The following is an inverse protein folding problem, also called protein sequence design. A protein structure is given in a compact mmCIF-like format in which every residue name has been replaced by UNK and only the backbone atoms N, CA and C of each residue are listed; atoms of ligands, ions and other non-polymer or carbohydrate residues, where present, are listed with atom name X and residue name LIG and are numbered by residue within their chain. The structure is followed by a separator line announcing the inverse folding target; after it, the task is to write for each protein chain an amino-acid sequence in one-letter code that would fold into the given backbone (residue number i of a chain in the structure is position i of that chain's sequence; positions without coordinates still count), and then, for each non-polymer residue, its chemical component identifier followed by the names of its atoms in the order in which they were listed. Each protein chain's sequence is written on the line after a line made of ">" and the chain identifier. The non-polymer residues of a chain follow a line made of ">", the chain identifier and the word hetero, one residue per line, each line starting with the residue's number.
data_IF_429543066859
#
_entry.id   IF_429543066859
#
_cell.length_a   1.000
_cell.length_b   1.000
_cell.length_c   1.000
_cell.angle_alpha   90.00
_cell.angle_beta   90.00
_cell.angle_gamma   90.00
#
_symmetry.space_group_name_H-M   'P 1'
#
loop_
_entity.id
_entity.type
_entity.pdbx_description
1 polymer ?
#
# COMPACT_ATOMS: atom_id res chain seq x y z
N UNK A 1 -10.70 -1.79 -2.39
CA UNK A 1 -9.08 -1.57 -2.59
C UNK A 1 -8.94 -2.43 -1.16
N UNK A 2 -8.53 -3.83 -0.45
CA UNK A 2 -8.56 -4.04 0.85
C UNK A 2 -7.13 -3.91 1.27
N UNK A 3 -6.94 -2.66 2.06
CA UNK A 3 -5.77 -2.58 2.78
C UNK A 3 -5.96 -3.40 3.97
N UNK A 4 -4.87 -4.15 4.72
CA UNK A 4 -4.62 -4.30 6.18
C UNK A 4 -4.63 -3.41 7.21
N UNK A 5 -4.99 -3.48 8.11
CA UNK A 5 -4.51 -1.76 9.47
C UNK A 5 -3.36 -2.35 10.18
N UNK A 6 -2.46 -1.83 10.71
CA UNK A 6 -1.40 -2.06 11.30
C UNK A 6 -1.89 -2.96 12.65
N UNK A 7 -3.09 -3.16 13.31
CA UNK A 7 -3.36 -4.37 14.18
C UNK A 7 -3.56 -5.65 13.82
N UNK A 8 -4.10 -5.51 12.58
CA UNK A 8 -4.01 -7.23 11.20
C UNK A 8 -2.46 -7.66 11.24
N UNK A 9 -1.50 -6.64 10.65
CA UNK A 9 -0.03 -6.63 10.31
C UNK A 9 0.58 -7.35 11.14
N UNK A 10 0.48 -6.66 12.35
CA UNK A 10 1.21 -7.12 13.76
C UNK A 10 0.57 -8.45 13.99
N UNK A 11 -0.63 -9.16 13.72
CA UNK A 11 -1.23 -9.95 13.92
C UNK A 11 -0.87 -11.12 13.04
N UNK A 12 -0.54 -11.01 11.88
CA UNK A 12 -0.16 -11.63 10.25
C UNK A 12 1.59 -11.81 11.25
N UNK A 13 2.26 -11.18 11.47
CA UNK A 13 3.44 -11.55 11.52
C UNK A 13 3.78 -12.19 13.31
N UNK A 14 2.90 -12.12 13.73
CA UNK A 14 2.83 -13.32 14.92
C UNK A 14 2.25 -14.45 14.51
N UNK A 15 1.53 -14.61 13.55
CA UNK A 15 1.14 -15.87 13.10
C UNK A 15 2.46 -16.30 12.37
N UNK A 16 3.31 -16.08 11.17
CA UNK A 16 4.45 -16.15 10.78
C UNK A 16 5.20 -16.46 11.80
N UNK A 17 5.67 -15.86 12.87
CA UNK A 17 6.85 -16.27 14.01
C UNK A 17 6.22 -17.48 14.69
N UNK A 18 5.35 -17.64 14.89
CA UNK A 18 4.40 -18.84 15.78
C UNK A 18 4.59 -20.08 14.78
N UNK A 19 4.32 -19.98 13.32
CA UNK A 19 5.07 -21.00 12.05
C UNK A 19 5.91 -21.30 11.40
N UNK A 20 6.97 -20.06 11.75
CA UNK A 20 7.97 -20.00 10.88
C UNK A 20 9.72 -19.98 12.13
N UNK A 21 9.76 -21.33 12.72
CA UNK A 21 10.92 -21.25 13.74
C UNK A 21 12.00 -20.29 13.43
N UNK A 22 12.84 -20.60 11.73
CA UNK A 22 13.88 -20.00 11.69
C UNK A 22 13.60 -18.81 11.04
N UNK A 23 12.45 -18.15 10.90
CA UNK A 23 12.26 -16.40 10.76
C UNK A 23 13.68 -15.73 11.19
N UNK A 24 14.25 -15.51 10.06
CA UNK A 24 15.04 -14.62 10.37
C UNK A 24 15.32 -13.04 10.12
N UNK A 25 14.05 -12.57 9.22
CA UNK A 25 14.07 -11.60 7.96
C UNK A 25 13.01 -10.88 7.53
N UNK A 26 12.41 -9.99 8.42
CA UNK A 26 10.94 -9.30 7.65
C UNK A 26 11.07 -7.82 6.93
N UNK A 27 10.73 -7.46 6.11
CA UNK A 27 10.54 -6.58 5.24
C UNK A 27 9.34 -5.93 5.21
N UNK A 28 9.20 -4.97 5.98
CA UNK A 28 7.70 -4.23 5.63
C UNK A 28 7.70 -3.36 5.42
N UNK A 29 6.55 -3.37 4.48
CA UNK A 29 5.88 -1.70 4.03
C UNK A 29 4.72 -1.23 5.08
N UNK A 30 4.91 -0.05 5.00
CA UNK A 30 4.44 1.21 6.12
C UNK A 30 3.59 1.63 5.46
N UNK A 31 1.99 1.84 5.05
CA UNK A 31 1.13 2.95 4.39
C UNK A 31 0.51 3.83 5.23
N UNK A 32 0.03 4.87 5.18
CA UNK A 32 -0.27 5.79 6.08
C UNK A 32 -1.80 5.49 6.25
N UNK A 33 -2.53 5.12 5.80
CA UNK A 33 -3.91 4.73 5.91
C UNK A 33 -4.10 3.87 6.79
N UNK A 34 -2.73 2.83 6.70
CA UNK A 34 -3.22 1.77 7.85
C UNK A 34 -3.26 1.88 9.23
N UNK A 35 -2.34 3.74 9.74
CA UNK A 35 -2.71 4.01 10.63
C UNK A 35 -3.82 5.15 11.42
N UNK A 36 -4.77 4.95 9.93
CA UNK A 36 -6.28 5.65 10.64
C UNK A 36 -6.62 4.56 11.66
N UNK A 37 -6.93 5.94 13.13
CA UNK A 37 -8.01 4.83 14.35
C UNK A 37 -9.18 4.19 13.84
N UNK A 38 -9.99 5.49 12.88
CA UNK A 38 -11.07 4.81 12.13
C UNK A 38 -10.93 3.28 11.26
N UNK A 39 -9.92 2.91 10.82
CA UNK A 39 -10.01 1.78 9.95
C UNK A 39 -9.99 0.30 10.35
N UNK A 40 -11.31 -0.48 10.78
CA UNK A 40 -11.70 -1.76 11.14
C UNK A 40 -10.66 -2.35 10.19
N UNK A 41 -10.74 -4.12 10.90
CA UNK A 41 -10.59 -5.42 10.46
C UNK A 41 -11.15 -5.40 8.89
N UNK A 42 -10.17 -6.38 7.77
CA UNK A 42 -11.07 -6.55 7.20
C UNK A 42 -12.08 -7.72 7.18
N UNK A 43 -13.15 -7.31 6.57
CA UNK A 43 -14.53 -8.69 7.07
C UNK A 43 -13.76 -10.07 6.81
N UNK A 44 -12.84 -10.39 6.16
CA UNK A 44 -12.07 -11.52 6.15
C UNK A 44 -11.14 -11.99 7.12
N UNK A 45 -10.73 -11.15 7.64
CA UNK A 45 -9.70 -11.23 8.86
C UNK A 45 -9.90 -12.29 10.09
N UNK A 46 -9.54 -12.64 10.58
CA UNK A 46 -10.12 -13.28 11.93
C UNK A 46 -8.72 -14.09 12.64
N UNK A 47 -8.78 -13.77 13.87
CA UNK A 47 -7.80 -14.20 14.93
C UNK A 47 -7.24 -15.74 15.24
N UNK A 48 -9.00 -16.24 14.73
CA UNK A 48 -9.10 -18.24 14.56
C UNK A 48 -8.55 -18.54 14.35
N UNK A 49 -7.80 -18.37 13.04
CA UNK A 49 -7.44 -18.57 11.73
C UNK A 49 -5.61 -18.49 12.07
N UNK A 50 -5.62 -17.61 12.84
CA UNK A 50 -3.71 -17.15 13.33
C UNK A 50 -3.31 -18.20 14.45
N UNK A 51 -1.95 -18.21 14.15
CA UNK A 51 -1.00 -19.16 15.01
C UNK A 51 -1.42 -21.09 14.92
N UNK A 52 -2.14 -21.28 14.12
CA UNK A 52 -2.21 -22.31 13.22
C UNK A 52 -1.73 -23.09 12.04
N UNK A 53 -1.49 -24.10 12.22
CA UNK A 53 -1.16 -25.09 11.15
C UNK A 53 -2.28 -26.03 10.22
N UNK A 54 -3.49 -26.01 11.10
CA UNK A 54 -4.52 -26.65 10.50
C UNK A 54 -6.10 -25.88 10.34
N UNK A 55 -6.92 -26.32 9.36
CA UNK A 55 -7.90 -25.44 9.14
C UNK A 55 -9.07 -25.69 10.45
N UNK A 56 -9.55 -24.57 11.13
CA UNK A 56 -10.68 -24.86 12.18
C UNK A 56 -11.98 -25.61 11.51
N UNK A 57 -12.22 -26.49 12.43
CA UNK A 57 -13.60 -26.99 12.20
C UNK A 57 -14.75 -26.20 11.68
N UNK A 58 -14.64 -24.85 12.48
CA UNK A 58 -15.99 -23.77 11.75
C UNK A 58 -15.60 -23.42 10.70
N UNK A 59 -13.97 -23.26 10.26
CA UNK A 59 -13.73 -22.74 8.60
C UNK A 59 -14.09 -24.12 7.64
N UNK A 60 -13.55 -25.28 7.94
CA UNK A 60 -14.03 -26.03 7.37
C UNK A 60 -15.60 -26.71 6.61
N UNK A 61 -16.59 -26.32 7.85
CA UNK A 61 -17.71 -26.30 7.36
C UNK A 61 -18.25 -25.05 6.82
N UNK A 62 -18.14 -23.85 7.16
CA UNK A 62 -18.03 -22.50 6.01
C UNK A 62 -17.49 -22.60 4.94
N UNK A 63 -16.18 -23.50 4.57
CA UNK A 63 -15.89 -23.13 3.47
C UNK A 63 -16.38 -24.66 2.75
N UNK A 64 -16.64 -25.01 3.12
CA UNK A 64 -17.26 -26.53 2.40
C UNK A 64 -19.14 -26.11 2.05
N UNK A 65 -19.65 -26.04 2.61
CA UNK A 65 -21.24 -25.39 2.72
C UNK A 65 -21.46 -24.11 2.27
N UNK A 66 -20.72 -22.96 1.85
CA UNK A 66 -20.91 -21.64 1.66
C UNK A 66 -22.13 -21.70 0.53
N UNK A 67 -23.29 -21.09 1.23
CA UNK A 67 -23.92 -20.34 0.01
C UNK A 67 -23.82 -19.56 -1.10
N UNK A 68 -22.44 -18.99 -0.50
CA UNK A 68 -21.85 -17.81 -1.34
C UNK A 68 -20.95 -17.86 -2.47
N UNK A 69 -20.25 -19.25 -2.29
CA UNK A 69 -20.07 -20.45 -2.55
C UNK A 69 -20.39 -20.64 -4.17
N UNK A 70 -21.49 -21.73 -3.74
CA UNK A 70 -22.63 -22.18 -4.82
C UNK A 70 -23.18 -20.55 -5.93
N UNK A 71 -23.77 -19.78 -4.90
CA UNK A 71 -23.88 -18.48 -6.19
C UNK A 71 -23.04 -17.88 -6.90
N UNK A 72 -21.85 -18.01 -6.66
CA UNK A 72 -20.54 -17.51 -7.49
C UNK A 72 -20.03 -18.18 -8.08
N UNK A 73 -20.23 -19.89 -7.90
CA UNK A 73 -20.20 -20.24 -9.13
C UNK A 73 -20.96 -20.44 -10.31
N UNK A 74 -22.70 -20.73 -9.88
CA UNK A 74 -23.61 -20.19 -10.55
C UNK A 74 -23.22 -19.21 -11.30
N UNK A 75 -22.58 -18.09 -10.73
CA UNK A 75 -22.84 -16.98 -11.62
C UNK A 75 -21.53 -16.68 -12.57
N UNK A 76 -20.23 -17.19 -12.46
CA UNK A 76 -18.74 -17.85 -13.03
C UNK A 76 -19.24 -18.62 -14.01
N UNK A 77 -20.23 -19.94 -14.18
CA UNK A 77 -20.58 -20.20 -14.83
C UNK A 77 -21.40 -19.56 -16.18
N UNK A 78 -22.32 -18.80 -15.34
CA UNK A 78 -23.11 -18.23 -16.79
C UNK A 78 -22.16 -17.03 -17.50
N UNK A 79 -21.62 -16.38 -16.77
CA UNK A 79 -20.17 -15.21 -17.18
C UNK A 79 -19.18 -16.57 -18.26
N UNK A 80 -19.05 -16.98 -17.85
CA UNK A 80 -18.06 -18.35 -19.07
C UNK A 80 -18.46 -18.92 -20.10
N UNK A 81 -19.95 -18.82 -19.83
CA UNK A 81 -20.73 -19.11 -21.19
C UNK A 81 -20.97 -18.27 -22.35
N UNK A 82 -21.13 -16.84 -21.70
CA UNK A 82 -21.09 -15.74 -22.38
C UNK A 82 -19.94 -14.82 -22.75
N UNK A 83 -18.64 -14.78 -22.09
CA UNK A 83 -17.64 -14.70 -22.56
C UNK A 83 -17.01 -15.77 -22.50
N UNK A 84 -15.90 -15.43 -23.39
CA UNK A 84 -15.02 -16.73 -23.67
C UNK A 84 -14.03 -16.30 -22.62
N UNK A 85 -12.85 -17.04 -21.73
CA UNK A 85 -12.29 -16.71 -20.83
C UNK A 85 -10.97 -16.28 -21.39
N UNK A 86 -11.22 -14.95 -20.78
CA UNK A 86 -9.85 -14.26 -20.62
C UNK A 86 -9.23 -15.11 -19.58
N UNK A 87 -8.02 -15.32 -20.05
CA UNK A 87 -6.35 -15.75 -19.61
C UNK A 87 -6.27 -15.38 -18.68
N UNK A 88 -6.61 -15.23 -17.93
CA UNK A 88 -6.00 -14.75 -16.58
C UNK A 88 -5.96 -15.41 -15.21
N UNK A 89 -5.02 -16.64 -15.36
CA UNK A 89 -4.89 -16.95 -14.37
C UNK A 89 -3.71 -16.69 -13.43
N UNK A 90 -3.06 -17.02 -12.56
CA UNK A 90 -1.99 -16.19 -11.52
C UNK A 90 -1.21 -17.02 -12.07
N UNK A 91 0.26 -16.00 -12.13
CA UNK A 91 1.37 -16.46 -13.01
C UNK A 91 2.16 -18.03 -12.69
N UNK A 92 2.82 -18.14 -13.09
CA UNK A 92 3.73 -19.58 -12.22
C UNK A 92 4.25 -18.90 -11.20
N UNK A 93 4.52 -17.68 -10.93
CA UNK A 93 5.44 -16.89 -10.61
C UNK A 93 4.51 -16.51 -9.06
N UNK A 94 3.37 -16.94 -8.77
CA UNK A 94 2.41 -16.54 -7.76
C UNK A 94 1.51 -14.95 -7.69
N UNK A 95 2.26 -14.17 -9.07
CA UNK A 95 1.59 -13.41 -9.12
C UNK A 95 0.16 -13.08 -9.81
N UNK A 96 -0.81 -12.68 -9.79
CA UNK A 96 -2.06 -11.99 -11.19
C UNK A 96 -1.07 -11.03 -11.67
N UNK A 97 -1.76 -11.55 -13.22
CA UNK A 97 -1.19 -11.40 -14.15
C UNK A 97 -1.75 -10.52 -14.28
N UNK A 98 -2.66 -9.38 -13.74
CA UNK A 98 -3.37 -8.29 -13.99
C UNK A 98 -2.23 -7.08 -14.73
N UNK A 99 -1.08 -7.38 -15.22
CA UNK A 99 0.20 -6.65 -16.27
C UNK A 99 -0.27 -6.02 -17.48
N UNK A 100 -1.26 -6.51 -18.01
CA UNK A 100 -1.77 -6.23 -19.50
C UNK A 100 -2.93 -5.15 -18.95
N UNK A 101 -2.99 -4.17 -17.85
CA UNK A 101 -4.24 -3.37 -17.77
C UNK A 101 -4.39 -2.88 -18.99
N UNK A 102 -5.72 -2.71 -19.33
CA UNK A 102 -5.75 -2.01 -20.65
C UNK A 102 -5.43 -0.97 -20.87
N UNK A 103 -4.70 -0.73 -21.58
CA UNK A 103 -4.19 0.77 -21.57
C UNK A 103 -4.88 2.45 -22.05
N UNK A 104 -6.18 1.87 -22.84
CA UNK A 104 -7.27 2.82 -22.54
C UNK A 104 -8.20 3.14 -21.41
N UNK A 105 -7.74 2.30 -20.14
CA UNK A 105 -8.47 2.61 -19.08
C UNK A 105 -7.42 3.17 -17.82
N UNK A 106 -6.34 3.66 -18.31
CA UNK A 106 -4.85 3.97 -17.43
C UNK A 106 -6.04 5.35 -16.54
N UNK A 107 -6.33 5.98 -17.19
CA UNK A 107 -7.11 7.38 -16.56
C UNK A 107 -8.12 6.83 -15.77
N UNK A 108 -8.97 5.81 -16.46
CA UNK A 108 -10.06 5.43 -15.48
C UNK A 108 -9.57 5.06 -14.16
N UNK A 109 -8.49 4.02 -14.11
CA UNK A 109 -8.01 3.08 -13.10
C UNK A 109 -7.16 4.37 -12.05
N UNK A 110 -6.74 5.46 -12.47
CA UNK A 110 -5.79 6.44 -11.28
C UNK A 110 -7.04 7.07 -10.67
N UNK A 111 -8.21 7.41 -11.68
CA UNK A 111 -9.55 8.46 -11.26
C UNK A 111 -10.20 7.19 -9.96
N UNK A 112 -10.66 6.66 -10.09
CA UNK A 112 -11.14 5.71 -9.39
C UNK A 112 -10.40 5.44 -8.13
N UNK A 113 -9.03 5.27 -8.38
CA UNK A 113 -8.00 4.19 -7.45
C UNK A 113 -7.64 6.00 -6.13
N UNK A 114 -7.72 7.03 -6.79
CA UNK A 114 -7.79 8.54 -6.11
C UNK A 114 -8.86 8.56 -5.41
N UNK A 115 -10.08 8.56 -6.15
CA UNK A 115 -11.31 8.53 -5.62
C UNK A 115 -11.43 7.57 -4.28
N UNK A 116 -11.11 6.43 -4.38
CA UNK A 116 -11.10 5.57 -3.02
C UNK A 116 -10.29 6.30 -2.19
N UNK A 117 -9.06 6.42 -2.35
CA UNK A 117 -8.39 7.58 -1.36
C UNK A 117 -8.68 8.31 -0.56
N UNK A 118 -9.12 9.36 -1.41
CA UNK A 118 -10.44 10.27 -0.49
C UNK A 118 -11.20 9.74 0.61
N UNK A 119 -11.87 8.07 0.60
CA UNK A 119 -12.66 7.75 1.38
C UNK A 119 -11.79 7.63 2.39
N UNK A 120 -10.36 7.11 2.11
CA UNK A 120 -9.60 6.14 3.83
C UNK A 120 -9.06 7.44 4.54
N UNK A 121 -8.94 9.11 3.64
CA UNK A 121 -8.33 10.14 4.36
C UNK A 121 -9.27 11.25 4.55
N UNK A 122 -10.60 11.18 4.21
CA UNK A 122 -11.78 12.08 4.30
C UNK A 122 -11.82 12.52 6.04
N UNK A 123 -11.71 11.54 6.59
CA UNK A 123 -11.72 11.20 7.93
C UNK A 123 -10.32 10.10 8.88
N UNK A 124 -10.03 11.10 8.55
CA UNK A 124 -8.43 10.40 9.00
C UNK A 124 -8.00 10.82 10.23
N UNK A 125 -7.46 10.01 11.55
CA UNK A 125 -7.46 10.37 12.98
C UNK A 125 -6.19 9.63 13.07
N UNK A 126 -4.95 10.18 13.03
CA UNK A 126 -3.62 9.57 13.60
C UNK A 126 -3.87 8.71 15.13
N UNK A 127 -3.63 8.15 15.91
CA UNK A 127 -3.80 7.39 16.91
C UNK A 127 -2.63 8.12 17.35
N UNK A 128 -2.64 8.92 18.81
CA UNK A 128 -1.29 9.34 19.56
C UNK A 128 -0.48 8.60 20.37
N UNK A 129 -0.59 7.71 19.83
CA UNK A 129 0.98 6.65 20.13
C UNK A 129 0.83 5.49 18.80
N UNK A 130 1.83 4.90 18.26
CA UNK A 130 1.80 4.16 16.98
C UNK A 130 2.00 2.68 17.63
N UNK A 131 1.34 2.73 18.70
CA UNK A 131 1.53 1.28 19.56
C UNK A 131 1.94 -0.02 18.90
N UNK A 132 0.99 -0.52 17.65
CA UNK A 132 0.86 -1.73 17.00
C UNK A 132 2.13 -2.33 16.64
N UNK A 133 2.99 -0.61 15.78
CA UNK A 133 4.45 -0.71 15.21
C UNK A 133 4.99 -0.97 16.58
N UNK A 134 5.09 -0.12 17.62
CA UNK A 134 5.94 -0.62 18.59
C UNK A 134 6.36 -2.12 19.10
N UNK A 135 5.12 -2.49 18.98
CA UNK A 135 4.58 -3.92 19.27
C UNK A 135 5.73 -5.06 18.25
N UNK A 136 5.26 -4.47 17.20
CA UNK A 136 6.13 -5.21 15.56
C UNK A 136 7.46 -5.02 15.98
N UNK A 137 8.21 -4.13 16.34
CA UNK A 137 9.87 -3.81 16.72
C UNK A 137 9.97 -4.49 17.49
N UNK A 138 8.82 -4.19 18.61
CA UNK A 138 9.63 -5.47 20.10
C UNK A 138 9.55 -6.99 19.95
N UNK A 139 8.84 -7.18 18.98
CA UNK A 139 8.91 -8.68 18.45
C UNK A 139 9.95 -9.22 17.90
N UNK A 140 10.15 -8.36 16.59
CA UNK A 140 11.26 -8.86 16.30
C UNK A 140 12.48 -8.89 16.64
N UNK A 141 12.82 -7.74 17.97
CA UNK A 141 14.19 -7.94 18.86
C UNK A 141 13.97 -9.25 19.70
N UNK A 142 12.94 -9.00 19.94
CA UNK A 142 12.71 -10.51 20.81
C UNK A 142 13.21 -11.77 20.21
N UNK A 143 12.58 -12.16 19.03
CA UNK A 143 13.27 -12.89 18.48
C UNK A 143 14.30 -12.92 17.32
N UNK A 144 15.55 -12.23 17.42
CA UNK A 144 16.32 -12.05 17.14
C UNK A 144 15.87 -12.08 15.23
N UNK A 145 14.85 -11.37 15.20
CA UNK A 145 14.80 -11.08 13.65
C UNK A 145 14.90 -10.07 13.32
N UNK A 146 15.55 -9.37 12.12
CA UNK A 146 16.03 -8.45 11.26
C UNK A 146 14.89 -8.23 10.97
N UNK A 147 14.69 -6.79 11.26
CA UNK A 147 13.27 -5.68 10.56
C UNK A 147 13.73 -5.10 9.19
N UNK A 148 13.38 -4.99 8.38
CA UNK A 148 13.48 -3.85 7.36
C UNK A 148 11.85 -2.95 6.86
N UNK A 149 11.89 -2.05 6.99
CA UNK A 149 10.97 -1.15 7.45
C UNK A 149 10.78 -0.40 6.34
N UNK A 150 9.81 -0.07 5.61
CA UNK A 150 9.69 0.95 4.26
C UNK A 150 8.94 1.74 3.99
N UNK A 151 8.45 2.61 3.41
CA UNK A 151 7.34 3.37 3.29
C UNK A 151 6.93 3.58 1.95
N UNK A 152 6.34 2.91 1.47
CA UNK A 152 5.90 2.40 0.10
C UNK A 152 5.97 3.60 -1.33
N UNK A 153 6.05 3.14 -2.32
CA UNK A 153 6.00 4.21 -3.23
C UNK A 153 4.84 4.85 -4.15
N UNK A 154 3.99 4.40 -3.42
CA UNK A 154 2.87 5.17 -3.97
C UNK A 154 2.82 6.43 -5.26
N UNK A 155 2.25 6.44 -6.13
CA UNK A 155 2.54 7.22 -7.27
C UNK A 155 2.49 8.93 -6.67
N UNK A 156 2.92 9.71 -7.66
CA UNK A 156 2.96 11.61 -6.89
C UNK A 156 1.07 11.99 -6.78
N UNK A 157 0.56 11.61 -7.51
CA UNK A 157 -1.06 11.65 -6.99
C UNK A 157 -1.70 11.19 -6.12
N UNK A 158 -1.28 10.39 -5.50
CA UNK A 158 -1.69 9.49 -3.89
C UNK A 158 -1.07 10.68 -3.11
N UNK A 159 -0.43 11.16 -3.08
CA UNK A 159 0.53 12.64 -1.64
C UNK A 159 -0.50 13.67 -2.71
N UNK A 160 -0.56 14.03 -3.61
CA UNK A 160 -1.29 15.13 -3.72
C UNK A 160 -3.06 15.02 -3.40
N UNK A 161 -3.71 13.61 -3.66
CA UNK A 161 -5.24 13.26 -2.89
C UNK A 161 -4.69 13.33 -1.42
N UNK A 162 -3.34 13.18 -0.69
CA UNK A 162 -3.51 13.67 0.81
C UNK A 162 -3.44 14.47 1.29
N UNK A 163 -2.85 15.75 0.33
CA UNK A 163 -2.67 16.95 0.30
C UNK A 163 -4.08 17.77 0.21
N UNK A 164 -4.88 17.08 -0.28
CA UNK A 164 -6.12 17.99 -1.11
C UNK A 164 -7.24 17.26 0.55
N UNK A 165 -7.02 16.57 0.68
CA UNK A 165 -8.10 15.74 2.26
C UNK A 165 -7.62 16.85 3.44
N UNK A 166 -6.68 17.72 3.18
CA UNK A 166 -6.00 18.88 4.22
C UNK A 166 -4.89 17.77 5.41
N UNK A 167 -4.50 16.68 5.16
CA UNK A 167 -3.96 15.61 6.06
C UNK A 167 -2.78 15.87 5.96
N UNK A 168 -2.14 16.40 5.15
CA UNK A 168 -0.85 16.20 4.49
C UNK A 168 0.39 17.03 5.91
N UNK A 169 0.20 17.51 6.49
CA UNK A 169 0.87 17.81 8.09
C UNK A 169 0.95 16.75 9.17
N UNK A 170 0.01 15.44 9.01
CA UNK A 170 -0.79 14.66 9.67
C UNK A 170 0.21 13.73 9.49
N UNK A 171 0.19 13.15 8.01
CA UNK A 171 1.21 12.71 7.50
C UNK A 171 2.79 12.67 7.81
N UNK A 172 3.27 13.92 7.40
CA UNK A 172 4.26 14.60 8.12
C UNK A 172 4.47 13.88 9.75
N UNK A 173 3.81 13.89 10.14
CA UNK A 173 3.95 13.79 11.75
C UNK A 173 4.15 12.47 11.98
N UNK A 174 3.28 11.74 11.15
CA UNK A 174 3.26 10.27 10.89
C UNK A 174 4.73 9.55 10.33
N UNK A 175 5.10 10.21 9.94
CA UNK A 175 6.63 9.85 9.39
C UNK A 175 7.47 10.32 10.45
N UNK A 176 7.27 11.26 11.74
CA UNK A 176 8.20 11.64 13.11
C UNK A 176 8.03 10.63 13.82
N UNK A 177 6.59 9.88 13.93
CA UNK A 177 6.42 9.05 14.62
C UNK A 177 6.90 7.60 14.51
N UNK A 178 6.81 7.53 13.45
CA UNK A 178 7.15 6.22 12.42
C UNK A 178 9.01 6.45 12.79
N UNK A 179 9.89 7.25 12.49
CA UNK A 179 11.26 7.19 12.38
C UNK A 179 11.67 7.04 14.24
N UNK A 180 11.01 8.19 15.21
CA UNK A 180 10.86 7.64 16.53
C UNK A 180 10.97 6.45 16.79
N UNK A 181 10.45 5.34 16.29
CA UNK A 181 9.75 3.99 16.84
C UNK A 181 11.24 3.27 16.16
N UNK A 182 11.45 3.42 14.86
CA UNK A 182 12.15 2.74 13.96
C UNK A 182 12.99 3.39 12.90
N UNK A 183 14.09 3.18 12.13
CA UNK A 183 14.55 4.07 11.13
C UNK A 183 13.87 3.20 9.94
N UNK A 184 13.56 3.74 9.16
CA UNK A 184 12.59 3.52 7.54
C UNK A 184 13.45 4.42 6.68
N UNK A 185 13.35 2.99 5.61
CA UNK A 185 13.26 3.37 3.70
C UNK A 185 12.27 4.42 3.37
N UNK A 186 12.56 5.61 3.40
CA UNK A 186 11.20 6.52 2.80
C UNK A 186 11.54 6.08 0.97
N UNK A 187 9.85 4.87 0.90
CA UNK A 187 10.13 4.87 -0.93
C UNK A 187 8.94 6.61 -1.32
N UNK A 188 8.61 6.89 -0.63
CA UNK A 188 7.22 8.23 -1.14
C UNK A 188 7.81 9.23 -1.37
N UNK A 189 7.09 10.39 -1.54
CA UNK A 189 7.03 11.39 -2.23
C UNK A 189 7.48 11.77 -3.66
N UNK A 190 8.24 12.77 -4.27
CA UNK A 190 8.09 12.94 -5.99
C UNK A 190 9.50 12.62 -5.76
N UNK A 191 9.90 11.21 -6.61
CA UNK A 191 11.06 10.94 -7.29
C UNK A 191 11.19 10.63 -8.74
N UNK A 192 11.90 9.97 -9.16
CA UNK A 192 12.19 9.58 -10.28
C UNK A 192 11.35 8.71 -10.79
N UNK A 193 11.08 7.43 -9.95
CA UNK A 193 10.10 6.74 -9.83
C UNK A 193 8.80 7.16 -9.42
N UNK A 194 7.80 7.58 -8.74
CA UNK A 194 6.87 8.49 -8.51
C UNK A 194 6.07 8.98 -8.91
N UNK A 195 6.85 10.09 -9.48
CA UNK A 195 6.64 11.24 -10.85
C UNK A 195 6.09 10.56 -12.17
N UNK A 196 6.16 9.44 -12.44
CA UNK A 196 6.01 9.05 -13.83
C UNK A 196 4.33 9.62 -14.44
N UNK A 197 4.99 10.03 -15.76
CA UNK A 197 3.70 11.21 -16.41
C UNK A 197 2.65 9.77 -16.31
N UNK A 198 1.10 10.13 -15.83
CA UNK A 198 0.12 9.25 -16.93
C UNK A 198 -0.03 9.35 -18.15
N UNK A 199 0.17 8.33 -18.44
CA UNK A 199 -0.18 7.47 -19.78
C UNK A 199 -0.51 6.23 -20.32
N UNK A 200 -0.98 6.01 -21.09
CA UNK A 200 -2.13 4.71 -21.71
C UNK A 200 -1.11 3.59 -21.24
N UNK A 201 0.07 3.40 -21.19
CA UNK A 201 1.58 2.46 -21.30
C UNK A 201 2.48 2.89 -20.06
N UNK A 202 1.91 2.55 -18.52
CA UNK A 202 2.59 2.71 -17.45
C UNK A 202 3.55 1.59 -16.94
N UNK A 203 4.93 2.02 -17.19
CA UNK A 203 6.02 1.35 -16.77
C UNK A 203 5.91 0.97 -14.77
N UNK A 204 5.80 2.13 -14.27
CA UNK A 204 5.93 1.67 -12.86
C UNK A 204 4.68 1.42 -12.03
N UNK A 205 3.44 2.08 -12.44
CA UNK A 205 2.43 1.81 -12.01
C UNK A 205 0.84 1.20 -12.68
N UNK A 206 0.55 0.31 -12.10
CA UNK A 206 -0.97 -0.04 -12.69
C UNK A 206 -1.95 1.17 -12.35
N UNK A 207 -2.39 1.75 -11.04
CA UNK A 207 -2.97 2.54 -10.69
C UNK A 207 -2.04 3.78 -9.64
N UNK A 208 -2.41 4.80 -9.05
CA UNK A 208 -1.68 5.21 -7.87
C UNK A 208 -1.28 4.81 -7.03
N UNK A 209 -1.75 3.45 -6.76
CA UNK A 209 -1.32 3.00 -5.38
C UNK A 209 -0.14 1.51 -5.49
N UNK A 210 -0.61 0.67 -6.89
CA UNK A 210 -0.22 -0.28 -7.33
C UNK A 210 0.63 -0.46 -7.86
N UNK A 211 2.04 -0.59 -7.28
CA UNK A 211 3.32 -0.48 -7.97
C UNK A 211 3.90 -1.51 -8.82
N UNK A 212 4.55 -1.30 -10.09
CA UNK A 212 4.96 -3.12 -11.03
C UNK A 212 5.99 -3.69 -10.11
N UNK A 213 6.00 -5.15 -10.71
CA UNK A 213 7.19 -5.71 -10.00
C UNK A 213 8.43 -5.29 -10.39
N UNK A 214 8.69 -4.33 -11.19
CA UNK A 214 9.51 -3.39 -11.82
C UNK A 214 10.14 -2.68 -10.74
N UNK A 215 8.98 -1.92 -9.99
CA UNK A 215 9.54 -0.82 -8.80
C UNK A 215 9.64 -2.18 -7.71
N UNK A 216 9.05 -3.05 -7.47
CA UNK A 216 9.10 -3.94 -6.46
C UNK A 216 10.80 -4.38 -6.46
N UNK A 217 11.23 -4.65 -7.34
CA UNK A 217 12.74 -5.10 -7.50
C UNK A 217 13.54 -3.58 -7.07
N UNK A 218 13.13 -2.74 -7.46
CA UNK A 218 14.32 -1.34 -7.38
C UNK A 218 13.99 -1.15 -5.60
N UNK A 219 12.94 -1.76 -4.71
CA UNK A 219 13.05 -1.15 -3.67
C UNK A 219 13.69 -2.48 -2.88
N UNK A 220 13.88 -3.97 -3.75
CA UNK A 220 14.27 -4.63 -2.92
C UNK A 220 16.04 -4.73 -2.77
N UNK A 221 16.34 -4.07 -4.34
CA UNK A 221 17.37 -3.77 -4.67
C UNK A 221 18.24 -2.55 -3.43
N UNK A 222 17.27 -1.57 -2.75
CA UNK A 222 17.59 -0.84 -2.23
C UNK A 222 17.82 -1.44 -0.53
N UNK A 223 16.96 -2.22 -0.09
CA UNK A 223 16.62 -2.15 0.97
C UNK A 223 17.82 -3.55 1.01
N UNK A 224 18.03 -4.53 0.46
CA UNK A 224 18.80 -5.44 0.59
C UNK A 224 20.43 -5.10 0.01
N UNK A 225 20.75 -3.76 0.20
CA UNK A 225 21.74 -3.61 -1.09
C UNK A 225 22.27 -4.43 -2.45
N UNK A 226 21.47 -4.75 -2.64
CA UNK A 226 21.70 -5.49 -3.93
C UNK A 226 21.30 -4.74 -5.04
N UNK A 227 22.21 -4.55 -6.34
CA UNK A 227 22.21 -3.96 -7.42
C UNK A 227 22.13 -2.58 -7.20
N UNK A 228 23.00 -1.76 -6.84
CA UNK A 228 22.44 -0.54 -6.02
C UNK A 228 22.61 0.43 -7.63
N UNK A 229 23.75 -0.14 -8.12
CA UNK A 229 23.71 1.19 -9.51
C UNK A 229 22.31 0.82 -10.42
N UNK A 230 21.49 0.27 -10.19
CA UNK A 230 20.38 0.15 -11.03
C UNK A 230 19.13 1.13 -10.48
N UNK A 231 18.99 0.99 -8.91
CA UNK A 231 18.37 2.30 -7.90
C UNK A 231 18.69 3.96 -8.63
N UNK A 232 17.73 4.44 -8.86
CA UNK A 232 17.61 5.89 -8.99
C UNK A 232 18.16 6.34 -7.42
N UNK A 233 19.45 7.44 -6.89
CA UNK A 233 19.80 7.85 -6.15
C UNK A 233 18.88 8.84 -5.40
N UNK A 234 17.71 9.11 -5.70
CA UNK A 234 16.47 9.30 -4.99
C UNK A 234 15.22 8.67 -4.49
N UNK A 235 15.60 7.19 -5.02
CA UNK A 235 14.39 6.75 -4.99
C UNK A 235 15.10 5.39 -3.54
N UNK A 236 14.23 5.71 -2.12
CA UNK A 236 14.17 4.96 -1.23
C UNK A 236 15.73 5.34 -0.44
N UNK A 237 15.21 6.89 0.45
CA UNK A 237 16.10 7.43 1.29
C UNK A 237 15.82 7.10 2.62
N UNK A 238 17.30 6.19 3.47
CA UNK A 238 16.68 5.46 4.97
C UNK A 238 16.82 6.89 5.73
N UNK A 239 15.45 7.03 6.54
CA UNK A 239 15.28 8.05 7.23
C UNK A 239 15.35 7.76 8.58
N UNK A 240 15.69 8.83 9.80
CA UNK A 240 15.64 8.34 10.85
C UNK A 240 15.13 10.01 11.56
N UNK A 241 15.61 9.85 13.06
CA UNK A 241 15.50 11.15 14.30
C UNK A 241 16.42 12.47 13.63
N UNK A 242 17.67 11.91 13.12
CA UNK A 242 18.41 12.78 13.00
C UNK A 242 18.15 13.28 11.59
N UNK A 243 17.68 12.93 10.34
CA UNK A 243 17.39 13.77 8.92
C UNK A 243 16.29 13.84 8.73
N UNK A 244 14.67 13.42 9.43
CA UNK A 244 13.92 13.44 9.02
C UNK A 244 13.35 14.75 8.77
N UNK A 245 13.46 15.82 9.85
CA UNK A 245 12.91 17.18 9.50
C UNK A 245 13.84 17.87 7.75
N UNK A 246 14.64 17.63 7.33
CA UNK A 246 15.69 18.23 6.25
C UNK A 246 15.23 17.35 4.82
N UNK A 247 14.56 15.84 5.31
CA UNK A 247 13.88 15.02 4.29
C UNK A 247 12.88 15.31 4.12
N UNK A 248 11.83 16.02 4.78
CA UNK A 248 10.35 16.68 4.82
C UNK A 248 10.79 17.63 3.74
N UNK A 249 11.26 18.98 3.95
CA UNK A 249 11.43 19.62 3.72
C UNK A 249 12.33 19.65 2.29
N UNK A 250 12.67 18.50 1.99
CA UNK A 250 13.33 18.13 0.40
C UNK A 250 12.06 17.67 -0.08
N UNK A 251 11.28 17.05 0.24
CA UNK A 251 9.39 16.17 -0.11
C UNK A 251 9.35 17.65 -0.55
N UNK A 252 8.77 18.72 0.14
CA UNK A 252 8.06 19.86 -0.10
C UNK A 252 8.54 20.67 -0.96
N UNK A 253 10.09 20.59 -1.19
CA UNK A 253 10.70 21.56 -2.81
C UNK A 253 9.97 21.02 -3.92
N UNK A 254 10.87 19.55 -3.81
CA UNK A 254 10.67 18.25 -4.88
C UNK A 254 9.09 18.91 -5.23
N UNK A 255 7.97 18.52 -4.68
CA UNK A 255 6.74 19.02 -4.82
C UNK A 255 6.30 20.42 -5.44
N UNK A 256 6.93 20.93 -5.17
CA UNK A 256 6.66 22.54 -5.71
C UNK A 256 7.10 22.37 -7.64
N UNK A 257 8.33 21.75 -7.62
CA UNK A 257 9.20 21.68 -8.98
C UNK A 257 7.91 20.29 -9.94
N UNK A 258 7.45 19.37 -9.21
CA UNK A 258 6.80 18.60 -9.76
C UNK A 258 5.47 19.41 -10.03
N UNK A 259 4.76 20.03 -9.55
CA UNK A 259 3.48 20.26 -9.37
C UNK A 259 3.10 21.67 -10.71
N UNK A 260 4.41 22.15 -10.82
CA UNK A 260 4.61 22.85 -11.75
C UNK A 260 4.71 22.59 -13.23
N UNK A 261 5.06 21.80 -13.44
CA UNK A 261 5.96 20.64 -14.21
C UNK A 261 4.63 19.47 -14.79
N UNK A 262 3.47 19.28 -14.29
CA UNK A 262 2.93 18.41 -14.01
C UNK A 262 1.55 18.98 -13.80
N UNK A 263 0.92 19.93 -14.53
CA UNK A 263 -0.33 20.32 -14.25
C UNK A 263 -1.63 19.79 -14.22
N UNK A 264 -1.24 19.03 -15.34
CA UNK A 264 -2.46 17.88 -15.89
C UNK A 264 -2.89 16.76 -14.92
N UNK A 265 -1.67 16.36 -14.19
CA UNK A 265 -2.09 15.33 -13.29
C UNK A 265 -2.31 16.15 -11.50
N UNK A 266 -1.88 17.53 -11.52
CA UNK A 266 -2.71 18.23 -10.47
C UNK A 266 -3.71 18.57 -10.71
N UNK A 267 -4.16 19.51 -11.78
CA UNK A 267 -5.96 19.24 -11.88
C UNK A 267 -6.59 18.01 -11.66
N UNK A 268 -6.02 17.05 -12.64
CA UNK A 268 -6.91 15.61 -12.52
C UNK A 268 -6.96 15.57 -10.98
N UNK A 269 -6.57 15.44 -9.61
CA UNK A 269 -6.63 15.18 -8.74
C UNK A 269 -7.75 16.54 -7.96
N UNK A 270 -7.47 17.61 -8.14
CA UNK A 270 -8.58 18.64 -7.74
C UNK A 270 -9.97 18.23 -8.65
N UNK A 271 -10.03 18.23 -9.90
CA UNK A 271 -11.38 17.29 -10.57
C UNK A 271 -11.93 16.39 -9.47
N UNK A 272 -11.14 15.33 -9.01
CA UNK A 272 -11.75 14.18 -8.18
C UNK A 272 -12.13 14.51 -7.10
N UNK A 273 -11.09 15.53 -6.54
CA UNK A 273 -11.61 15.57 -5.35
C UNK A 273 -13.45 16.69 -4.75
N UNK A 274 -13.14 17.69 -6.20
CA UNK A 274 -14.45 18.52 -6.14
C UNK A 274 -15.51 17.22 -5.87
N UNK A 275 -15.57 16.58 -6.94
CA UNK A 275 -16.41 15.62 -7.61
C UNK A 275 -16.60 14.91 -6.14
N UNK A 276 -15.86 14.31 -5.74
CA UNK A 276 -16.09 13.67 -3.88
C UNK A 276 -16.73 14.30 -2.96
N UNK A 277 -16.56 15.89 -2.82
CA UNK A 277 -16.97 16.52 -2.11
C UNK A 277 -18.52 17.02 -2.33
N UNK A 278 -18.55 17.13 -3.58
CA UNK A 278 -20.33 17.28 -3.86
C UNK A 278 -21.20 15.92 -3.43
N UNK A 279 -20.37 14.83 -3.56
CA UNK A 279 -21.27 13.50 -3.49
C UNK A 279 -21.42 13.28 -2.17
N UNK A 280 -20.98 13.78 -0.74
CA UNK A 280 -20.68 14.30 0.31
C UNK A 280 -21.83 14.89 0.83
N UNK A 281 -22.23 16.03 -0.07
CA UNK A 281 -23.05 16.91 0.24
C UNK A 281 -24.92 17.14 0.07
N UNK A 282 -24.72 15.85 -0.92
CA UNK A 282 -26.16 14.95 -1.06
C UNK A 282 -26.49 13.64 -0.01
#
# INVERSE_FOLDING_TARGET
>A
MNGLNIYELRRYIEHAIANQKELDLIILGLDFFMFNTFLENQPSFSENRLEKRHISLADFVNVTFSSDALLASKETIVDSQKNPPDNIDYGENGFMPYRNPDPEKTEWRFRNSINVYYGFHAKYELPSELTELKKIVDLCQQNQIKLISFISPSHATQWEAIRATGEWSTFEKWKREVVAITPVFDFSGYNNITSESIHNEMENYTDNSHYTPRVGNLILNRVLNYKQGDVPDDFGILINSENIESHLEKIRQDREIWAKNNSDEVELVKEIKQKYDEKLAD
#
